data_IF_693742531400
#
_entry.id   IF_693742531400
#
_cell.length_a   1.000
_cell.length_b   1.000
_cell.length_c   1.000
_cell.angle_alpha   90.00
_cell.angle_beta   90.00
_cell.angle_gamma   90.00
#
_symmetry.space_group_name_H-M   'P 1'
#
loop_
_entity.id
_entity.type
_entity.pdbx_description
1 polymer ?
#
# COMPACT_ATOMS: atom_id res chain seq x y z
N UNK A 1 -61.05 -47.53 -41.01
CA UNK A 1 -60.63 -46.67 -41.23
C UNK A 1 -59.97 -45.99 -39.33
N UNK A 2 -59.14 -46.50 -39.05
CA UNK A 2 -58.74 -46.26 -37.31
C UNK A 2 -57.22 -45.33 -37.33
N UNK A 3 -57.74 -43.78 -36.89
CA UNK A 3 -56.66 -43.08 -36.77
C UNK A 3 -55.86 -43.45 -35.13
N UNK A 4 -54.58 -43.38 -35.67
CA UNK A 4 -53.41 -43.60 -34.34
C UNK A 4 -52.96 -42.05 -34.31
N UNK A 5 -53.21 -41.46 -33.04
CA UNK A 5 -52.97 -40.35 -32.26
C UNK A 5 -51.36 -40.79 -31.69
N UNK A 6 -50.43 -40.40 -32.24
CA UNK A 6 -49.09 -40.26 -31.90
C UNK A 6 -48.33 -39.28 -31.07
N UNK A 7 -48.66 -38.91 -29.51
CA UNK A 7 -48.39 -38.12 -28.67
C UNK A 7 -46.63 -38.07 -28.23
N UNK A 8 -46.06 -37.53 -29.13
CA UNK A 8 -44.54 -37.59 -28.73
C UNK A 8 -44.37 -36.98 -27.36
N UNK A 9 -44.75 -36.81 -26.01
CA UNK A 9 -44.13 -36.20 -25.13
C UNK A 9 -42.75 -35.96 -25.12
N UNK A 10 -42.10 -34.35 -25.36
CA UNK A 10 -40.69 -33.51 -25.27
C UNK A 10 -40.20 -33.22 -23.93
N UNK A 11 -39.55 -34.70 -23.42
CA UNK A 11 -38.80 -34.48 -21.86
C UNK A 11 -37.97 -33.10 -22.16
N UNK A 12 -38.14 -32.14 -21.87
CA UNK A 12 -37.34 -30.59 -21.60
C UNK A 12 -36.50 -31.08 -20.38
N UNK A 13 -35.08 -31.76 -20.46
CA UNK A 13 -34.28 -31.59 -19.48
C UNK A 13 -33.88 -30.51 -18.93
N UNK A 14 -34.57 -29.74 -18.33
CA UNK A 14 -34.39 -27.98 -17.69
C UNK A 14 -32.74 -28.68 -17.02
N UNK A 15 -31.23 -28.90 -17.14
CA UNK A 15 -30.20 -28.57 -16.48
C UNK A 15 -30.46 -26.99 -15.65
N UNK A 16 -29.99 -27.49 -14.47
CA UNK A 16 -30.51 -26.28 -13.40
C UNK A 16 -28.73 -25.93 -13.57
N UNK A 17 -28.64 -25.40 -14.02
CA UNK A 17 -26.89 -24.56 -13.70
C UNK A 17 -26.88 -23.37 -12.68
N UNK A 18 -26.52 -24.58 -11.34
CA UNK A 18 -26.20 -23.95 -10.22
C UNK A 18 -24.74 -23.39 -10.66
N UNK A 19 -24.94 -22.08 -11.18
CA UNK A 19 -23.52 -20.94 -11.11
C UNK A 19 -23.38 -21.14 -9.26
N UNK A 20 -22.56 -21.61 -9.03
CA UNK A 20 -22.09 -21.18 -7.60
C UNK A 20 -21.09 -20.37 -7.44
N UNK A 21 -21.72 -19.02 -7.60
CA UNK A 21 -20.66 -17.59 -7.10
C UNK A 21 -19.88 -18.23 -6.59
N UNK A 22 -18.65 -17.72 -7.03
CA UNK A 22 -17.43 -18.18 -6.02
C UNK A 22 -17.12 -17.14 -4.97
N UNK A 23 -17.30 -17.02 -3.95
CA UNK A 23 -17.18 -16.23 -2.84
C UNK A 23 -16.13 -15.38 -3.02
N UNK A 24 -16.26 -13.74 -3.33
CA UNK A 24 -15.24 -12.76 -3.17
C UNK A 24 -14.11 -12.54 -1.89
N UNK A 25 -13.40 -12.93 -1.91
CA UNK A 25 -12.57 -12.31 -0.91
C UNK A 25 -12.47 -10.94 -0.93
N UNK A 26 -12.50 -10.08 -0.35
CA UNK A 26 -12.42 -8.75 -0.11
C UNK A 26 -11.43 -8.05 0.38
N UNK A 27 -10.19 -7.14 -0.14
CA UNK A 27 -9.30 -6.92 1.31
C UNK A 27 -9.46 -5.47 0.51
N UNK A 28 -9.52 -4.58 1.60
CA UNK A 28 -9.20 -3.26 2.10
C UNK A 28 -7.74 -2.69 2.26
N UNK A 29 -7.10 -1.50 1.62
CA UNK A 29 -6.11 -0.97 1.63
C UNK A 29 -5.84 -0.22 1.84
N UNK A 30 -6.02 0.15 3.49
CA UNK A 30 -5.31 1.24 3.72
C UNK A 30 -4.07 2.23 3.44
N UNK A 31 -4.19 3.33 3.17
CA UNK A 31 -2.83 3.69 2.87
C UNK A 31 -2.95 5.42 1.91
N UNK A 32 -1.66 5.77 1.16
CA UNK A 32 -1.34 6.90 0.95
C UNK A 32 -1.22 7.10 -0.44
N UNK A 33 -0.36 7.84 -0.82
CA UNK A 33 -0.07 8.13 -2.44
C UNK A 33 0.22 6.44 -3.17
N UNK A 34 1.09 5.57 -2.65
CA UNK A 34 1.57 4.63 -2.81
C UNK A 34 0.66 3.78 -2.96
N UNK A 35 -0.59 3.50 -2.13
CA UNK A 35 -1.67 2.46 -2.38
C UNK A 35 -3.31 3.19 -3.13
N UNK A 36 -2.59 4.63 -3.26
CA UNK A 36 -3.78 4.99 -4.13
C UNK A 36 -3.24 5.07 -5.80
N UNK A 37 -1.92 4.40 -5.66
CA UNK A 37 -1.04 4.50 -7.28
C UNK A 37 -1.36 6.15 -7.90
N UNK A 38 -0.95 6.93 -6.86
CA UNK A 38 -0.98 8.39 -7.24
C UNK A 38 0.65 8.78 -6.82
N UNK A 39 1.28 8.71 -8.60
CA UNK A 39 2.93 8.84 -8.83
C UNK A 39 3.40 7.32 -8.31
N UNK A 40 3.17 6.94 -8.08
CA UNK A 40 3.41 5.67 -7.93
C UNK A 40 3.22 4.25 -8.18
N UNK A 41 3.70 3.21 -8.34
CA UNK A 41 4.03 1.51 -8.96
C UNK A 41 2.02 1.02 -8.51
N UNK A 42 1.48 0.95 -9.25
CA UNK A 42 0.49 0.27 -9.05
C UNK A 42 0.04 -1.24 -8.54
N UNK A 43 0.95 -1.61 -7.59
CA UNK A 43 1.02 -2.83 -6.62
C UNK A 43 -0.44 -3.23 -6.11
N UNK A 44 -1.69 -2.75 -6.59
CA UNK A 44 -2.61 -3.51 -6.18
C UNK A 44 -3.37 -3.70 -7.12
N UNK A 45 -3.03 -2.97 -8.94
CA UNK A 45 -3.64 -3.70 -10.12
C UNK A 45 -2.60 -5.12 -10.30
N UNK A 46 -1.26 -4.98 -9.84
CA UNK A 46 -0.50 -6.11 -10.36
C UNK A 46 -1.18 -7.34 -9.28
N UNK A 47 -1.19 -7.21 -8.44
CA UNK A 47 -1.62 -8.63 -7.60
C UNK A 47 -2.90 -8.85 -8.15
N UNK A 48 -3.61 -8.07 -8.29
CA UNK A 48 -4.80 -8.26 -8.65
C UNK A 48 -5.25 -9.20 -9.78
N UNK A 49 -4.61 -8.61 -11.10
CA UNK A 49 -4.10 -9.34 -11.95
C UNK A 49 -3.34 -10.73 -12.82
N UNK A 50 -2.75 -11.02 -11.51
CA UNK A 50 -1.98 -12.20 -11.53
C UNK A 50 -2.75 -13.57 -11.03
N UNK A 51 -2.03 -15.05 -11.57
CA UNK A 51 -3.00 -16.12 -11.93
C UNK A 51 -3.10 -16.34 -10.63
N UNK A 52 -4.34 -16.61 -10.30
CA UNK A 52 -5.16 -17.52 -9.13
C UNK A 52 -6.08 -16.51 -8.89
N UNK A 53 -5.70 -15.11 -9.07
CA UNK A 53 -6.16 -13.94 -8.12
C UNK A 53 -7.73 -13.66 -8.48
N UNK A 54 -8.37 -13.96 -9.41
CA UNK A 54 -9.61 -13.86 -9.98
C UNK A 54 -11.11 -13.98 -8.85
N UNK A 55 -10.83 -13.73 -7.94
CA UNK A 55 -11.71 -14.13 -6.76
C UNK A 55 -11.09 -13.38 -5.73
N UNK A 56 -10.27 -12.16 -5.97
CA UNK A 56 -9.46 -11.22 -5.15
C UNK A 56 -10.31 -10.03 -5.32
N UNK A 57 -10.96 -9.43 -4.60
CA UNK A 57 -11.49 -7.86 -4.35
C UNK A 57 -10.82 -6.85 -3.71
N UNK A 58 -9.96 -6.28 -4.40
CA UNK A 58 -9.23 -5.09 -3.75
C UNK A 58 -10.08 -3.72 -3.61
N UNK A 59 -10.43 -2.89 -2.64
CA UNK A 59 -10.63 -1.48 -1.83
C UNK A 59 -9.61 -1.10 -1.65
N UNK A 60 -9.54 0.34 -2.10
CA UNK A 60 -9.01 1.71 -2.12
C UNK A 60 -9.59 2.22 -1.11
N UNK A 61 -8.90 2.51 0.13
CA UNK A 61 -9.07 3.58 1.20
C UNK A 61 -7.88 4.53 1.49
N UNK A 62 -7.31 5.13 0.22
CA UNK A 62 -6.03 6.07 0.23
C UNK A 62 -6.33 7.21 -0.80
N UNK A 63 -5.60 8.48 -0.19
CA UNK A 63 -5.13 9.52 -1.08
C UNK A 63 -3.85 10.19 -0.88
N UNK A 64 -3.28 10.70 -2.20
CA UNK A 64 -2.08 11.18 -1.97
C UNK A 64 -1.97 12.17 -0.51
N UNK A 65 -0.86 12.00 0.10
CA UNK A 65 -0.81 12.77 1.24
C UNK A 65 -1.43 12.41 2.61
N UNK A 66 -2.15 11.67 2.51
CA UNK A 66 -2.53 11.25 3.83
C UNK A 66 -1.42 10.55 5.07
N UNK A 67 -2.03 10.95 6.25
CA UNK A 67 -1.04 10.40 7.54
C UNK A 67 -1.55 9.56 8.32
N UNK A 68 -1.30 8.70 8.56
CA UNK A 68 -1.57 8.10 9.76
C UNK A 68 -3.09 8.39 10.60
N UNK A 69 -3.36 10.25 10.99
CA UNK A 69 -4.52 10.45 11.74
C UNK A 69 -5.21 10.22 10.45
N UNK A 70 -5.17 10.35 9.01
CA UNK A 70 -5.87 10.55 7.81
C UNK A 70 -6.39 9.36 7.53
N UNK A 71 -5.79 8.24 7.91
CA UNK A 71 -5.86 6.53 7.71
C UNK A 71 -7.34 6.30 8.98
N UNK A 72 -7.05 6.96 10.23
CA UNK A 72 -7.73 6.29 11.25
C UNK A 72 -9.10 6.78 10.72
N UNK A 73 -9.66 8.27 10.38
CA UNK A 73 -10.49 8.73 9.55
C UNK A 73 -11.53 7.96 9.11
N UNK A 74 -10.74 6.92 8.22
CA UNK A 74 -11.22 6.42 6.99
C UNK A 74 -12.03 4.79 7.64
N UNK A 75 -11.74 4.41 8.84
CA UNK A 75 -12.15 3.24 9.45
C UNK A 75 -13.54 2.97 9.39
N UNK A 76 -13.92 3.75 9.70
CA UNK A 76 -15.88 3.60 9.32
C UNK A 76 -16.33 2.58 7.73
N UNK A 77 -15.81 3.16 6.64
CA UNK A 77 -15.49 3.10 5.52
C UNK A 77 -15.26 1.74 5.58
N UNK A 78 -13.71 1.33 6.01
CA UNK A 78 -13.43 0.23 6.02
C UNK A 78 -14.05 -1.14 6.46
N UNK A 79 -14.55 -0.87 7.84
CA UNK A 79 -15.43 -1.52 8.60
C UNK A 79 -17.07 -2.12 8.28
N UNK A 80 -17.05 -0.82 7.35
CA UNK A 80 -18.70 -0.95 6.59
C UNK A 80 -18.76 -2.23 5.62
N UNK A 81 -17.51 -2.07 4.92
CA UNK A 81 -17.09 -3.27 3.83
C UNK A 81 -17.17 -4.69 4.17
N UNK A 82 -16.70 -4.74 5.98
CA UNK A 82 -16.60 -6.33 6.17
C UNK A 82 -15.53 -7.05 5.18
N UNK A 83 -14.44 -6.19 5.39
CA UNK A 83 -13.27 -7.34 4.77
C UNK A 83 -12.56 -8.29 5.09
N UNK A 84 -12.38 -9.26 4.08
CA UNK A 84 -12.03 -10.69 4.29
C UNK A 84 -10.14 -10.35 5.09
N UNK A 85 -9.52 -9.15 4.47
CA UNK A 85 -8.46 -8.95 5.03
C UNK A 85 -8.05 -7.53 4.97
N UNK A 86 -7.25 -6.65 5.41
CA UNK A 86 -7.06 -5.49 5.52
C UNK A 86 -5.47 -4.72 5.36
N UNK A 87 -4.61 -4.58 4.58
CA UNK A 87 -3.53 -4.13 4.37
C UNK A 87 -3.43 -2.80 4.56
N UNK A 88 -2.27 -2.45 5.36
CA UNK A 88 -1.92 -1.08 6.06
C UNK A 88 -0.49 -0.58 5.90
N UNK A 89 -0.54 0.74 4.59
CA UNK A 89 0.66 0.98 4.45
C UNK A 89 0.57 2.37 4.40
N UNK A 90 1.05 3.08 5.76
CA UNK A 90 0.62 4.51 6.23
C UNK A 90 2.19 5.00 7.19
N UNK A 91 2.82 6.10 6.95
CA UNK A 91 3.99 6.62 7.54
C UNK A 91 4.61 7.46 7.39
N UNK A 92 4.94 7.32 5.93
CA UNK A 92 5.98 8.34 5.07
C UNK A 92 5.43 9.44 5.16
N UNK A 93 4.55 9.87 5.20
CA UNK A 93 3.90 11.33 5.42
C UNK A 93 4.10 11.88 6.52
N UNK A 94 3.90 11.06 7.59
CA UNK A 94 4.26 11.51 9.01
C UNK A 94 5.74 11.67 9.15
N UNK A 95 6.33 11.21 8.31
CA UNK A 95 7.88 11.13 8.67
C UNK A 95 8.62 12.48 7.65
N UNK A 96 7.77 12.36 6.59
CA UNK A 96 8.17 14.08 5.81
C UNK A 96 7.40 15.44 5.92
N UNK A 97 6.28 15.22 6.97
CA UNK A 97 6.01 16.37 7.62
C UNK A 97 6.67 16.56 8.87
N UNK A 98 7.10 15.76 9.13
CA UNK A 98 8.48 15.84 10.37
C UNK A 98 9.73 16.71 10.07
N UNK A 99 10.23 16.10 9.07
CA UNK A 99 11.46 16.15 8.66
C UNK A 99 11.63 17.60 7.53
N UNK A 100 10.07 18.20 7.25
CA UNK A 100 10.28 19.46 6.24
C UNK A 100 9.33 20.16 6.36
N UNK A 101 9.88 21.26 7.37
CA UNK A 101 8.15 22.48 7.14
C UNK A 101 7.54 22.95 6.58
N UNK A 102 8.17 22.54 5.20
CA UNK A 102 7.33 22.84 3.79
C UNK A 102 6.37 21.64 3.27
N UNK A 103 6.46 20.69 4.37
CA UNK A 103 5.50 19.19 3.86
C UNK A 103 4.43 19.52 5.23
N UNK A 104 5.03 19.73 6.56
CA UNK A 104 4.45 19.44 7.69
C UNK A 104 3.28 21.17 6.93
N UNK A 105 3.84 22.48 6.74
CA UNK A 105 2.74 23.90 6.22
C UNK A 105 1.67 22.99 5.42
N UNK A 106 2.01 22.43 4.32
CA UNK A 106 1.19 21.76 3.17
C UNK A 106 0.06 21.11 3.59
N UNK A 107 0.19 19.93 4.58
CA UNK A 107 -0.36 18.84 4.91
C UNK A 107 -1.34 19.13 6.49
N UNK A 108 -0.86 20.02 6.92
CA UNK A 108 -1.51 20.60 8.38
C UNK A 108 -2.61 21.68 7.66
N UNK A 109 -2.49 22.35 6.55
CA UNK A 109 -3.50 22.87 5.30
C UNK A 109 -4.54 21.93 5.18
N UNK A 110 -4.02 21.31 3.96
CA UNK A 110 -4.90 20.33 3.43
C UNK A 110 -5.33 18.91 4.16
N UNK A 111 -4.96 18.44 5.19
CA UNK A 111 -5.17 17.29 5.68
C UNK A 111 -5.54 17.29 6.92
N UNK A 112 -5.98 18.83 7.48
CA UNK A 112 -6.53 19.24 8.95
C UNK A 112 -5.81 18.60 10.00
N UNK A 113 -4.94 18.72 10.43
CA UNK A 113 -4.10 18.05 11.04
C UNK A 113 -4.70 18.50 12.57
N UNK A 114 -4.51 18.15 13.51
CA UNK A 114 -5.07 18.55 15.01
C UNK A 114 -3.83 18.98 15.28
N UNK A 115 -2.51 18.11 15.54
CA UNK A 115 -1.39 18.56 16.34
C UNK A 115 -0.32 18.23 14.78
N UNK A 116 0.80 18.48 15.71
CA UNK A 116 1.98 18.36 15.06
C UNK A 116 2.64 16.94 14.95
N UNK A 117 2.98 16.59 14.07
CA UNK A 117 3.76 14.44 13.66
C UNK A 117 4.44 14.60 14.51
N UNK A 118 4.38 13.18 15.22
CA UNK A 118 5.34 12.59 16.16
C UNK A 118 5.39 11.42 16.25
N UNK A 119 6.65 10.55 16.52
CA UNK A 119 6.24 9.18 16.61
C UNK A 119 5.65 8.94 17.97
N UNK A 120 5.06 9.45 18.96
CA UNK A 120 4.50 9.30 19.78
C UNK A 120 2.78 9.00 19.40
N UNK A 121 2.66 10.48 19.06
CA UNK A 121 1.02 10.46 18.34
C UNK A 121 1.21 9.20 17.27
N UNK A 122 2.21 9.20 16.29
CA UNK A 122 1.59 8.26 14.97
C UNK A 122 1.88 6.40 15.87
N UNK A 123 2.59 6.30 16.98
CA UNK A 123 2.41 5.09 17.21
C UNK A 123 0.87 4.77 18.20
N UNK A 124 0.05 5.82 18.45
CA UNK A 124 -1.09 6.09 18.93
C UNK A 124 -2.33 5.68 18.28
N UNK A 125 -2.13 6.40 17.29
CA UNK A 125 -3.02 6.41 16.01
C UNK A 125 -2.95 5.49 14.98
N UNK A 126 -1.82 4.80 14.78
CA UNK A 126 -1.28 3.10 14.19
C UNK A 126 -2.04 2.14 15.41
N UNK A 127 -1.77 2.18 16.59
CA UNK A 127 -2.80 1.06 17.67
C UNK A 127 -3.99 1.68 17.33
N UNK A 128 -4.75 2.81 17.10
CA UNK A 128 -5.83 3.17 17.06
C UNK A 128 -6.41 2.65 15.96
N UNK A 129 -5.99 2.39 14.55
CA UNK A 129 -6.34 1.79 13.49
C UNK A 129 -6.54 0.54 13.57
N UNK A 130 -5.13 0.05 14.41
CA UNK A 130 -5.27 -1.58 14.65
C UNK A 130 -6.89 -2.43 15.68
N UNK A 131 -6.46 -1.60 16.50
CA UNK A 131 -7.87 -2.08 17.49
C UNK A 131 -9.17 -1.83 17.07
N UNK A 132 -9.18 -0.31 16.37
CA UNK A 132 -10.42 -0.18 15.53
C UNK A 132 -10.77 -1.34 14.59
N UNK A 133 -9.90 -1.74 14.08
CA UNK A 133 -10.05 -3.01 12.74
C UNK A 133 -10.11 -3.95 13.53
N UNK A 134 -9.57 -4.32 14.63
CA UNK A 134 -10.79 -5.80 15.29
C UNK A 134 -11.57 -6.02 16.09
N UNK A 135 -12.04 -4.60 16.48
CA UNK A 135 -13.32 -4.56 16.93
C UNK A 135 -14.10 -4.47 15.95
N UNK A 136 -14.07 -4.08 14.61
CA UNK A 136 -14.92 -3.57 13.98
C UNK A 136 -15.31 -4.51 12.74
N UNK A 137 -14.26 -5.91 12.66
CA UNK A 137 -14.31 -6.52 11.52
C UNK A 137 -13.44 -7.99 12.20
N UNK A 138 -13.83 -8.89 11.51
CA UNK A 138 -12.64 -10.26 11.37
C UNK A 138 -11.96 -10.41 10.29
N UNK A 139 -11.34 -9.66 10.16
CA UNK A 139 -10.64 -9.47 8.53
C UNK A 139 -9.28 -9.89 9.52
N UNK A 140 -8.55 -10.30 8.78
CA UNK A 140 -6.92 -11.12 8.87
C UNK A 140 -6.27 -8.84 8.71
N UNK A 141 -4.98 -8.62 9.32
CA UNK A 141 -4.48 -7.61 9.14
C UNK A 141 -3.25 -7.48 8.86
N UNK A 142 -2.68 -7.12 7.71
CA UNK A 142 -1.34 -6.68 7.48
C UNK A 142 -0.50 -5.28 7.75
N UNK A 143 -0.12 -4.96 8.83
CA UNK A 143 1.05 -3.64 8.82
C UNK A 143 2.28 -4.20 8.02
N UNK A 144 2.72 -3.02 6.95
CA UNK A 144 3.27 -2.94 6.21
C UNK A 144 4.42 -1.60 6.50
N UNK A 145 5.93 -2.03 6.46
CA UNK A 145 6.68 -1.06 6.99
C UNK A 145 6.92 -0.46 5.75
N UNK A 146 7.58 0.62 6.13
CA UNK A 146 7.73 2.27 5.55
C UNK A 146 8.92 1.80 3.90
N UNK A 147 7.85 2.58 3.56
CA UNK A 147 8.86 2.93 1.94
C UNK A 147 10.21 3.49 2.04
N UNK A 148 11.59 3.12 2.19
CA UNK A 148 12.61 3.74 1.88
C UNK A 148 12.60 5.62 1.42
N UNK A 149 12.97 6.43 1.72
CA UNK A 149 13.54 7.73 1.08
C UNK A 149 14.49 8.17 0.69
N UNK A 150 14.51 8.04 -0.82
CA UNK A 150 15.78 7.98 -1.30
C UNK A 150 16.66 6.86 -1.49
N UNK A 151 18.33 6.95 -2.11
CA UNK A 151 18.75 5.22 -2.09
C UNK A 151 20.50 5.63 -1.42
N UNK A 152 20.40 6.48 -0.87
CA UNK A 152 21.85 6.87 0.06
C UNK A 152 21.75 6.31 1.53
N UNK A 153 21.40 5.18 1.57
CA UNK A 153 21.77 5.02 2.95
C UNK A 153 22.66 5.50 4.15
N UNK A 154 24.29 4.96 3.66
CA UNK A 154 25.03 5.69 4.11
C UNK A 154 25.70 7.50 3.53
N UNK A 155 24.61 8.42 3.53
CA UNK A 155 24.37 9.80 3.13
C UNK A 155 25.16 10.41 4.12
N UNK A 156 26.10 11.19 4.18
CA UNK A 156 26.06 12.63 5.06
C UNK A 156 25.70 13.43 4.77
N UNK A 157 24.47 13.95 3.85
CA UNK A 157 23.57 14.65 3.78
C UNK A 157 22.74 14.88 4.87
N UNK A 158 22.33 15.90 5.36
CA UNK A 158 21.75 16.07 7.01
C UNK A 158 19.91 15.88 6.30
N UNK A 159 19.65 16.01 5.37
CA UNK A 159 18.29 16.08 5.51
C UNK A 159 17.82 14.27 5.04
N UNK A 160 18.78 13.38 3.83
CA UNK A 160 18.94 12.19 3.72
C UNK A 160 19.15 11.42 5.18
N UNK A 161 20.41 11.98 5.70
CA UNK A 161 20.45 10.99 7.34
C UNK A 161 18.90 10.85 7.58
N UNK A 162 18.56 11.96 8.11
CA UNK A 162 17.33 12.35 9.34
C UNK A 162 16.29 11.28 8.55
N UNK A 163 16.05 11.27 7.47
CA UNK A 163 14.79 10.40 6.36
C UNK A 163 15.00 9.51 6.72
N UNK A 164 16.80 8.51 6.39
CA UNK A 164 16.88 7.09 7.00
C UNK A 164 16.37 7.22 8.36
N UNK A 165 17.08 7.62 9.34
CA UNK A 165 16.59 7.63 10.58
C UNK A 165 15.41 7.32 11.18
N UNK A 166 14.58 8.37 10.42
CA UNK A 166 13.05 8.43 10.78
C UNK A 166 12.42 7.24 10.60
N UNK A 167 12.76 6.77 8.90
CA UNK A 167 12.24 5.61 8.02
C UNK A 167 11.96 4.23 8.90
N UNK A 168 13.32 4.36 9.55
CA UNK A 168 13.71 3.09 10.09
C UNK A 168 12.87 2.39 11.49
N UNK A 169 13.16 4.36 12.14
CA UNK A 169 12.27 4.29 13.63
C UNK A 169 10.59 4.01 13.19
N UNK A 170 9.95 4.54 12.83
CA UNK A 170 8.56 4.36 12.29
C UNK A 170 8.36 2.66 11.74
N UNK A 171 9.64 2.30 10.83
CA UNK A 171 9.09 0.52 10.88
C UNK A 171 8.96 0.05 11.83
N UNK A 172 10.31 -0.05 12.41
CA UNK A 172 10.41 -0.31 13.74
C UNK A 172 9.18 -0.19 14.81
N UNK A 173 8.41 0.73 14.85
CA UNK A 173 6.82 1.64 15.69
C UNK A 173 5.91 0.38 15.31
N UNK A 174 6.07 0.04 13.60
CA UNK A 174 4.87 -0.09 12.72
C UNK A 174 5.41 -2.56 13.74
N UNK A 175 6.73 -2.38 13.03
CA UNK A 175 7.12 -4.03 13.81
C UNK A 175 6.60 -4.05 15.18
N UNK A 176 6.63 -3.79 16.18
CA UNK A 176 6.73 -3.90 17.56
C UNK A 176 5.11 -3.63 17.69
N UNK A 177 4.23 -2.63 16.88
CA UNK A 177 2.43 -2.61 16.82
C UNK A 177 2.24 -4.19 16.13
N UNK A 178 2.89 -4.71 15.26
CA UNK A 178 1.93 -5.37 14.55
C UNK A 178 2.49 -6.92 15.91
N UNK A 179 3.28 -6.82 16.37
CA UNK A 179 4.39 -7.97 17.29
C UNK A 179 2.82 -7.77 18.72
N UNK A 180 2.80 -6.89 18.58
CA UNK A 180 2.24 -6.68 20.49
C UNK A 180 0.43 -6.76 20.31
N UNK A 181 -0.02 -6.23 19.41
CA UNK A 181 -1.38 -6.60 18.31
C UNK A 181 -1.46 -8.05 17.47
N UNK A 182 -0.46 -8.92 17.77
CA UNK A 182 -0.68 -10.46 16.96
C UNK A 182 -1.29 -10.00 15.53
N UNK A 183 -0.85 -9.02 14.88
CA UNK A 183 -1.37 -9.07 13.47
C UNK A 183 0.27 -9.04 12.25
N UNK A 184 -0.31 -9.49 11.12
CA UNK A 184 0.71 -9.58 10.50
C UNK A 184 1.49 -8.75 10.17
N UNK A 185 2.96 -8.72 9.88
CA UNK A 185 4.01 -7.69 9.55
C UNK A 185 4.50 -7.51 8.16
N UNK A 186 4.38 -6.80 6.81
CA UNK A 186 4.88 -6.86 6.14
C UNK A 186 6.55 -6.19 6.13
N UNK A 187 7.61 -6.66 5.70
CA UNK A 187 9.21 -6.08 5.57
C UNK A 187 9.60 -5.62 4.21
N UNK A 188 8.39 -4.76 4.38
CA UNK A 188 8.89 -3.79 2.63
C UNK A 188 9.80 -2.92 2.84
N UNK A 189 10.30 -2.18 3.97
CA UNK A 189 11.49 -1.22 4.21
C UNK A 189 12.79 -2.23 4.05
N UNK A 190 13.14 -3.59 5.12
CA UNK A 190 13.84 -4.37 5.30
C UNK A 190 14.14 -4.60 3.79
N UNK A 191 13.25 -5.24 2.93
CA UNK A 191 13.45 -5.40 1.33
C UNK A 191 14.08 -4.81 0.81
N UNK A 192 13.51 -3.66 0.72
CA UNK A 192 14.01 -2.62 -0.10
C UNK A 192 15.34 -1.93 0.29
N UNK A 193 15.51 -1.65 1.74
CA UNK A 193 16.67 -0.99 2.28
C UNK A 193 17.81 -2.51 1.88
N UNK A 194 17.95 -3.73 2.14
CA UNK A 194 19.18 -4.57 1.70
C UNK A 194 19.24 -4.41 0.19
N UNK A 195 18.25 -4.10 -0.72
CA UNK A 195 18.29 -4.03 -2.14
C UNK A 195 19.16 -2.55 -2.75
N UNK A 196 19.11 -1.69 -1.61
CA UNK A 196 19.32 -0.15 -1.90
C UNK A 196 20.82 -0.38 -1.39
N UNK A 197 21.54 -0.96 -0.14
CA UNK A 197 22.32 -1.05 0.14
C UNK A 197 23.73 -2.00 -0.54
N UNK A 198 23.02 -3.15 -1.66
CA UNK A 198 23.57 -3.94 -2.69
C UNK A 198 24.18 -2.94 -3.42
N UNK A 199 23.33 -1.72 -3.79
CA UNK A 199 23.22 -1.18 -4.96
C UNK A 199 23.07 0.81 -4.75
N UNK A 200 23.53 1.10 -3.89
CA UNK A 200 23.40 2.43 -3.34
C UNK A 200 23.50 3.88 -4.76
N UNK A 201 22.10 4.59 -4.43
CA UNK A 201 21.88 5.62 -5.73
C UNK A 201 21.90 7.19 -4.90
N UNK A 202 20.90 7.52 -5.22
CA UNK A 202 21.35 9.16 -5.40
C UNK A 202 20.24 9.20 -4.07
N UNK A 203 21.16 10.37 -3.18
CA UNK A 203 20.81 11.05 -1.95
C UNK A 203 19.13 11.75 -2.14
N UNK A 204 18.38 11.81 -1.76
CA UNK A 204 17.06 13.24 -1.53
C UNK A 204 17.54 13.66 -0.11
N UNK A 205 17.56 14.88 -0.81
CA UNK A 205 18.59 15.94 -0.15
C UNK A 205 17.64 17.10 0.37
N UNK A 206 16.56 17.39 -0.68
CA UNK A 206 15.32 18.27 -0.04
C UNK A 206 13.84 17.58 -0.82
N UNK A 207 12.66 18.03 -0.18
CA UNK A 207 11.63 17.97 -0.86
C UNK A 207 10.91 19.53 -1.41
N UNK A 208 11.01 19.18 -2.89
CA UNK A 208 10.55 20.21 -3.53
C UNK A 208 9.33 20.11 -4.41
N UNK A 209 8.14 21.00 -4.83
CA UNK A 209 7.05 20.87 -5.49
C UNK A 209 7.73 20.71 -6.79
N UNK A 210 8.66 21.63 -7.35
CA UNK A 210 8.72 21.51 -8.62
C UNK A 210 9.13 20.20 -9.56
N UNK A 211 9.96 19.55 -9.19
CA UNK A 211 10.24 18.35 -9.57
C UNK A 211 8.85 17.54 -9.57
N UNK A 212 7.79 17.53 -8.91
CA UNK A 212 6.51 16.73 -9.01
C UNK A 212 5.69 17.50 -10.48
N UNK A 213 5.70 18.34 -10.47
CA UNK A 213 4.75 19.09 -11.05
C UNK A 213 5.58 18.92 -12.65
N UNK A 214 6.63 18.78 -12.86
CA UNK A 214 7.57 17.94 -13.88
C UNK A 214 7.43 16.77 -14.25
N UNK A 215 7.35 16.06 -13.34
CA UNK A 215 7.22 14.01 -13.52
C UNK A 215 5.65 14.25 -13.80
N UNK A 216 4.61 14.96 -13.32
CA UNK A 216 3.37 15.05 -13.90
C UNK A 216 3.17 15.17 -15.23
N UNK A 217 3.83 16.24 -15.64
CA UNK A 217 3.68 16.52 -16.78
C UNK A 217 4.53 15.50 -17.96
N UNK A 218 5.30 14.74 -17.55
CA UNK A 218 5.92 13.85 -18.67
C UNK A 218 5.26 12.26 -18.32
N UNK A 219 4.21 12.48 -17.24
CA UNK A 219 3.74 10.92 -17.02
C UNK A 219 2.04 11.25 -17.78
N UNK A 220 1.79 12.43 -17.98
CA UNK A 220 0.29 12.63 -18.54
C UNK A 220 0.23 13.23 -19.74
N UNK A 221 1.58 14.14 -20.33
CA UNK A 221 2.04 14.92 -21.62
C UNK A 221 2.78 13.92 -22.80
N UNK A 222 4.34 13.53 -21.80
CA UNK A 222 5.09 12.74 -22.71
C UNK A 222 4.66 11.35 -22.35
N UNK A 223 3.75 10.57 -21.70
CA UNK A 223 3.20 9.06 -21.76
C UNK A 223 4.51 8.57 -20.78
N UNK A 224 5.76 8.88 -20.25
CA UNK A 224 6.68 8.29 -19.32
C UNK A 224 6.00 7.84 -18.62
N UNK A 225 6.59 6.25 -18.11
CA UNK A 225 6.26 5.51 -17.18
C UNK A 225 6.94 5.86 -15.74
N UNK A 226 6.83 5.36 -14.86
CA UNK A 226 7.19 5.49 -13.83
C UNK A 226 8.90 5.44 -13.46
N UNK A 227 9.33 4.15 -14.41
CA UNK A 227 10.13 3.59 -14.44
C UNK A 227 11.23 4.76 -15.38
N UNK A 228 10.68 5.08 -16.41
CA UNK A 228 11.40 5.89 -17.33
C UNK A 228 11.85 7.15 -16.48
N UNK A 229 10.92 7.60 -15.69
CA UNK A 229 10.67 9.04 -15.23
C UNK A 229 11.59 8.99 -13.84
N UNK A 230 11.98 7.69 -13.47
CA UNK A 230 12.93 7.34 -12.22
C UNK A 230 14.71 7.70 -12.84
N UNK A 231 14.51 6.73 -14.16
CA UNK A 231 15.90 6.45 -14.52
C UNK A 231 16.55 8.02 -15.25
N UNK A 232 15.39 8.88 -15.92
CA UNK A 232 15.60 9.94 -16.16
C UNK A 232 15.86 11.48 -14.64
N UNK A 233 15.44 10.94 -13.67
CA UNK A 233 15.71 11.65 -12.25
C UNK A 233 16.70 11.12 -11.78
N UNK A 234 17.73 10.19 -11.94
CA UNK A 234 18.67 9.27 -11.42
C UNK A 234 18.45 8.05 -10.24
N UNK A 235 16.93 7.67 -10.09
CA UNK A 235 16.69 6.55 -9.30
C UNK A 235 16.31 5.81 -9.82
N UNK A 236 16.94 4.65 -9.42
CA UNK A 236 17.03 3.17 -9.42
C UNK A 236 15.62 2.04 -8.68
N UNK A 237 15.05 2.43 -7.63
CA UNK A 237 14.13 1.94 -6.82
C UNK A 237 12.79 2.62 -6.67
N UNK A 238 13.14 4.14 -7.21
CA UNK A 238 11.97 4.95 -6.74
C UNK A 238 11.76 5.36 -8.64
N UNK A 239 10.58 6.41 -8.59
CA UNK A 239 10.01 7.27 -9.47
C UNK A 239 11.03 8.93 -9.35
N UNK A 240 10.88 9.04 -8.00
CA UNK A 240 11.28 10.38 -7.59
C UNK A 240 11.90 10.74 -5.96
N UNK A 241 12.64 9.61 -5.51
CA UNK A 241 12.82 9.50 -4.18
C UNK A 241 12.22 9.03 -3.80
N UNK A 242 11.10 9.00 -3.38
CA UNK A 242 9.17 8.71 -2.63
C UNK A 242 8.84 7.52 -2.70
N UNK A 243 8.65 7.78 -4.11
CA UNK A 243 7.45 6.63 -4.72
C UNK A 243 8.22 5.45 -5.32
N UNK A 244 7.48 4.71 -5.71
CA UNK A 244 7.94 3.37 -5.98
C UNK A 244 7.60 3.30 -7.16
N UNK A 245 8.99 2.54 -7.97
CA UNK A 245 8.63 2.39 -9.00
C UNK A 245 8.39 0.70 -9.64
N UNK A 246 8.76 0.40 -11.05
CA UNK A 246 8.09 -0.93 -11.12
C UNK A 246 8.77 -1.96 -10.23
N UNK A 247 9.86 -2.01 -10.14
CA UNK A 247 11.11 -2.46 -9.38
C UNK A 247 10.63 -2.89 -8.32
N UNK A 248 10.42 -1.49 -7.40
CA UNK A 248 10.07 -1.45 -5.75
C UNK A 248 8.75 -2.03 -5.79
N UNK A 249 7.94 -1.80 -6.28
CA UNK A 249 6.34 -1.97 -6.27
C UNK A 249 6.11 -3.15 -6.76
N UNK A 250 7.11 -4.45 -7.43
CA UNK A 250 6.66 -5.57 -7.72
C UNK A 250 7.24 -6.42 -5.66
N UNK A 251 8.28 -5.33 -5.36
CA UNK A 251 8.63 -6.57 -4.23
C UNK A 251 7.19 -5.73 -2.93
N UNK A 252 6.77 -4.98 -2.94
CA UNK A 252 5.36 -4.87 -2.44
C UNK A 252 4.00 -5.88 -2.80
N UNK A 253 3.92 -5.80 -3.96
CA UNK A 253 3.06 -6.94 -4.69
C UNK A 253 3.43 -8.09 -4.27
N UNK A 254 4.82 -8.75 -4.03
CA UNK A 254 5.39 -9.80 -3.66
C UNK A 254 4.66 -9.88 -2.33
N UNK A 255 4.61 -9.36 -1.27
CA UNK A 255 4.59 -9.62 0.15
C UNK A 255 3.56 -9.61 0.23
N UNK A 256 2.41 -8.49 -0.20
CA UNK A 256 0.72 -8.68 -0.04
C UNK A 256 0.23 -9.83 -1.18
N UNK A 257 1.00 -10.72 -1.93
CA UNK A 257 0.69 -12.04 -2.32
C UNK A 257 0.71 -13.03 -1.59
N UNK A 258 2.07 -13.17 -0.93
CA UNK A 258 2.38 -13.99 0.23
C UNK A 258 1.30 -13.81 1.22
N UNK A 259 1.11 -12.90 1.73
CA UNK A 259 0.07 -12.58 2.62
C UNK A 259 -1.00 -13.26 2.20
N UNK A 260 -1.72 -12.65 1.06
CA UNK A 260 -3.09 -12.83 0.78
C UNK A 260 -3.85 -14.61 0.39
N UNK A 261 -2.18 -15.11 -0.25
CA UNK A 261 -2.18 -16.93 -0.12
C UNK A 261 -2.33 -17.56 0.67
N UNK A 262 -1.20 -17.09 1.70
CA UNK A 262 -1.07 -18.13 2.41
C UNK A 262 -1.67 -17.88 4.10
N UNK A 263 -1.62 -16.68 4.33
CA UNK A 263 -2.38 -16.35 5.55
C UNK A 263 -1.24 -16.55 7.31
N UNK A 264 0.01 -16.28 6.63
CA UNK A 264 0.97 -17.01 7.55
C UNK A 264 2.25 -15.72 7.90
N UNK A 265 2.51 -15.14 9.12
CA UNK A 265 3.42 -13.94 9.39
C UNK A 265 4.19 -14.63 8.16
N UNK A 266 5.15 -13.31 7.85
CA UNK A 266 5.90 -13.27 6.69
C UNK A 266 7.28 -13.11 7.33
N UNK A 267 7.39 -13.24 9.04
CA UNK A 267 8.37 -12.72 10.12
C UNK A 267 9.09 -14.43 10.20
N UNK A 268 9.39 -15.16 9.06
CA UNK A 268 10.22 -16.09 9.11
C UNK A 268 12.23 -15.28 8.57
N UNK A 269 12.86 -15.50 9.39
CA UNK A 269 14.42 -15.02 9.16
C UNK A 269 14.37 -16.22 8.06
N UNK A 270 15.13 -15.22 6.53
CA UNK A 270 15.95 -15.84 5.97
C UNK A 270 17.23 -15.63 6.43
#
# INVERSE_FOLDING_TARGET
MRRTDNTLQDKKTTVAETSSATKQTVIACLGASATAAIGSYDWIRDVAQRPGNGSLRFLRFAAGGDLAYNGLQRLPAIINCQPDDVIVLLGENDVMALISKGVYRFVRLTKHLPHQPSPEWYRETMQAIVRGLKSGTSARIALCSLIPVGEAPGSADPFQAEANRRIEEYSTIIKEIATAETVSYLPLYERLHALILTSPGRAFTSFNFLPFYRDVYRQFVLHKSHDEIGQLNGWRFHRDGIHLNSLSGKILADLVQEFVTTGTDLDSPF
#
